data_IF_705370717461
#
_entry.id   IF_705370717461
#
_cell.length_a   1.000
_cell.length_b   1.000
_cell.length_c   1.000
_cell.angle_alpha   90.00
_cell.angle_beta   90.00
_cell.angle_gamma   90.00
#
_symmetry.space_group_name_H-M   'P 1'
#
loop_
_entity.id
_entity.type
_entity.pdbx_description
1 polymer ?
#
# COMPACT_ATOMS: atom_id res chain seq x y z
N UNK A 1 -7.17 14.15 -10.62
CA UNK A 1 -6.12 14.60 -11.02
C UNK A 1 -4.65 13.84 -10.77
N UNK A 2 -4.41 13.58 -11.87
CA UNK A 2 -3.11 13.26 -11.73
C UNK A 2 -2.18 13.56 -11.40
N UNK A 3 -1.42 13.54 -10.00
CA UNK A 3 -0.87 14.57 -9.13
C UNK A 3 0.70 14.43 -9.78
N UNK A 4 1.40 15.63 -9.79
CA UNK A 4 2.22 15.81 -10.62
C UNK A 4 3.81 15.18 -10.36
N UNK A 5 3.33 14.80 -8.55
CA UNK A 5 4.68 14.33 -7.81
C UNK A 5 4.60 12.98 -7.63
N UNK A 6 4.02 12.35 -8.09
CA UNK A 6 3.69 10.97 -7.94
C UNK A 6 5.40 10.56 -8.99
N UNK A 7 5.78 11.54 -10.13
CA UNK A 7 7.61 11.13 -10.57
C UNK A 7 8.12 11.62 -9.86
N UNK A 8 8.19 12.54 -9.04
CA UNK A 8 9.48 13.33 -8.38
C UNK A 8 10.48 12.24 -8.02
N UNK A 9 11.26 12.17 -9.01
CA UNK A 9 12.91 11.56 -8.24
C UNK A 9 13.71 12.06 -6.74
N UNK A 10 13.24 12.79 -6.40
CA UNK A 10 13.67 13.75 -4.99
C UNK A 10 12.19 13.65 -3.71
N UNK A 11 11.51 12.84 -4.47
CA UNK A 11 10.49 12.58 -3.19
C UNK A 11 10.94 11.10 -3.02
N UNK A 12 10.48 11.54 -1.02
CA UNK A 12 10.73 10.05 -0.45
C UNK A 12 10.30 9.21 -0.78
N UNK A 13 9.87 8.24 -0.87
CA UNK A 13 9.07 6.80 -1.58
C UNK A 13 8.34 6.51 -0.37
N UNK A 14 6.92 6.56 -1.10
CA UNK A 14 5.84 6.17 0.29
C UNK A 14 4.84 5.35 -1.17
N UNK A 15 3.69 5.03 -0.05
CA UNK A 15 2.84 4.36 -1.10
C UNK A 15 1.19 5.42 -0.59
N UNK A 16 0.88 5.53 -0.99
CA UNK A 16 -0.88 6.75 -0.60
C UNK A 16 -1.83 4.95 -0.65
N UNK A 17 -2.65 4.96 -0.09
CA UNK A 17 -3.67 4.10 0.18
C UNK A 17 -4.63 4.74 0.37
N UNK A 18 -5.93 4.38 0.03
CA UNK A 18 -7.02 4.59 0.50
C UNK A 18 -7.48 3.89 1.88
N UNK A 19 -8.10 5.02 2.47
CA UNK A 19 -8.00 5.54 3.87
C UNK A 19 -9.25 3.44 4.47
N UNK A 20 -10.37 3.89 3.46
CA UNK A 20 -11.23 2.61 4.06
C UNK A 20 -10.44 1.35 4.12
N UNK A 21 -9.15 1.14 3.31
CA UNK A 21 -8.85 0.12 2.89
C UNK A 21 -7.62 -0.23 4.06
N UNK A 22 -7.27 1.07 4.73
CA UNK A 22 -6.14 1.40 5.77
C UNK A 22 -6.84 0.97 6.97
N UNK A 23 -8.38 1.31 6.97
CA UNK A 23 -9.33 1.04 8.86
C UNK A 23 -9.10 -0.54 8.70
N UNK A 24 -9.36 -1.22 7.50
CA UNK A 24 -9.79 -2.64 7.46
C UNK A 24 -8.62 -3.46 7.72
N UNK A 25 -7.28 -2.61 7.27
CA UNK A 25 -6.36 -3.51 7.28
C UNK A 25 -5.12 -3.17 8.34
N UNK A 26 -5.64 -2.23 9.26
CA UNK A 26 -5.43 -1.95 10.36
C UNK A 26 -3.78 -1.61 10.29
N UNK A 27 -4.07 -0.61 9.09
CA UNK A 27 -2.47 0.27 8.44
C UNK A 27 -3.00 1.84 9.18
N UNK A 28 -1.99 2.38 9.47
CA UNK A 28 -1.69 3.37 10.03
C UNK A 28 -0.68 4.60 9.16
N UNK A 29 -1.34 5.92 9.04
CA UNK A 29 -0.61 6.61 8.68
C UNK A 29 0.88 6.94 9.35
N UNK A 30 1.59 6.85 8.17
CA UNK A 30 3.25 6.80 8.45
C UNK A 30 3.97 5.50 9.03
N UNK A 31 2.74 4.38 8.36
CA UNK A 31 3.24 3.47 8.95
C UNK A 31 4.13 2.44 8.09
N UNK A 32 5.45 1.66 8.29
CA UNK A 32 6.40 1.02 7.64
C UNK A 32 5.67 -0.25 7.19
N UNK A 33 5.24 -0.40 5.41
CA UNK A 33 5.04 -1.85 4.91
C UNK A 33 6.09 -2.13 3.76
N UNK A 34 6.39 -3.47 3.93
CA UNK A 34 6.73 -4.17 2.74
C UNK A 34 5.58 -3.75 1.81
N UNK A 35 6.22 -3.38 0.44
CA UNK A 35 5.63 -3.97 -0.98
C UNK A 35 5.74 -5.21 -1.43
N UNK A 36 4.96 -6.52 -2.16
CA UNK A 36 5.57 -7.04 -2.75
C UNK A 36 4.85 -7.05 -3.95
N UNK A 37 5.45 -6.83 -5.01
CA UNK A 37 4.72 -6.79 -6.33
C UNK A 37 4.83 -8.39 -6.89
N UNK A 38 3.79 -9.05 -6.94
CA UNK A 38 3.21 -10.41 -7.94
C UNK A 38 3.54 -10.41 -9.09
N UNK A 39 3.76 -9.38 -10.05
CA UNK A 39 3.23 -9.53 -10.98
C UNK A 39 5.35 -9.77 -11.57
N UNK A 40 5.97 -8.41 -11.26
CA UNK A 40 7.18 -8.80 -11.49
C UNK A 40 8.14 -9.50 -10.39
N UNK A 41 7.55 -9.88 -9.05
CA UNK A 41 8.68 -10.08 -8.40
C UNK A 41 9.67 -9.00 -7.46
N UNK A 42 9.20 -7.62 -7.56
CA UNK A 42 10.08 -6.72 -7.08
C UNK A 42 9.86 -6.73 -5.39
N UNK A 43 10.55 -6.24 -4.27
CA UNK A 43 10.12 -6.28 -3.51
C UNK A 43 11.08 -5.01 -2.67
N UNK A 44 10.35 -4.09 -1.97
CA UNK A 44 10.35 -2.62 -1.19
C UNK A 44 10.00 -2.45 -0.13
N UNK A 45 10.47 -1.85 0.77
CA UNK A 45 9.82 -1.20 2.05
C UNK A 45 10.17 -0.07 1.49
N UNK A 46 8.87 0.70 2.29
CA UNK A 46 8.23 2.07 2.31
C UNK A 46 7.45 2.35 3.28
N UNK A 47 6.89 3.91 3.40
CA UNK A 47 5.32 4.12 4.10
C UNK A 47 4.45 4.80 3.62
N UNK A 48 3.35 4.23 4.83
CA UNK A 48 2.25 4.63 3.89
C UNK A 48 1.20 5.95 4.18
N UNK A 49 1.02 6.72 3.05
CA UNK A 49 0.16 8.03 3.50
C UNK A 49 -1.35 7.65 3.25
N UNK A 50 -2.08 8.25 3.87
CA UNK A 50 -3.36 8.56 3.69
C UNK A 50 -4.21 8.79 2.11
N UNK A 51 -4.92 8.07 1.84
CA UNK A 51 -5.82 8.36 0.80
C UNK A 51 -7.11 8.57 0.83
N UNK A 52 -7.91 9.41 -0.09
CA UNK A 52 -9.07 9.77 -0.02
C UNK A 52 -10.00 8.43 0.12
N UNK A 53 -10.92 7.98 1.00
CA UNK A 53 -11.77 6.80 1.34
C UNK A 53 -13.04 6.93 0.75
N UNK A 54 -12.58 5.68 0.35
CA UNK A 54 -13.86 4.76 -0.77
C UNK A 54 -13.01 4.98 -2.15
N UNK A 55 -12.30 5.67 -2.53
CA UNK A 55 -11.48 6.11 -3.97
C UNK A 55 -10.93 4.89 -4.62
N UNK A 56 -10.52 3.69 -3.77
CA UNK A 56 -9.83 2.66 -4.31
C UNK A 56 -7.99 3.02 -4.88
N UNK A 57 -7.61 4.37 -4.29
CA UNK A 57 -6.29 4.52 -4.30
C UNK A 57 -5.07 3.49 -4.20
N UNK A 58 -4.08 3.35 -4.86
CA UNK A 58 -3.33 2.50 -3.81
C UNK A 58 -2.19 2.84 -5.42
N UNK A 59 -0.92 4.26 -4.79
CA UNK A 59 -0.38 4.76 -5.74
C UNK A 59 0.99 4.78 -5.02
N UNK A 60 2.20 4.36 -6.15
CA UNK A 60 3.45 4.40 -5.82
C UNK A 60 4.10 5.56 -5.82
N UNK A 61 4.61 6.62 -5.00
CA UNK A 61 5.38 7.74 -5.17
C UNK A 61 6.63 7.50 -5.06
N UNK A 62 7.48 8.92 -6.20
CA UNK A 62 8.80 8.73 -5.71
C UNK A 62 9.51 7.84 -6.36
N UNK A 63 10.92 7.19 -5.68
CA UNK A 63 11.75 6.48 -6.08
C UNK A 63 10.69 4.91 -6.14
N UNK A 64 9.86 4.83 -5.68
CA UNK A 64 9.08 3.34 -5.68
C UNK A 64 8.07 2.88 -6.66
N UNK A 65 8.07 4.42 -7.38
CA UNK A 65 7.27 3.89 -8.27
C UNK A 65 8.33 3.56 -9.94
N UNK A 66 9.48 3.25 -9.58
CA UNK A 66 9.91 3.04 -10.38
C UNK A 66 10.12 1.13 -10.64
N UNK A 67 9.80 0.90 -9.38
CA UNK A 67 9.76 -0.92 -9.17
C UNK A 67 8.49 -1.53 -9.24
N UNK A 68 6.99 -0.77 -9.03
CA UNK A 68 6.01 -1.00 -9.66
C UNK A 68 5.23 -0.65 -10.14
N UNK A 69 4.64 -0.55 -10.94
CA UNK A 69 4.14 0.12 -12.33
C UNK A 69 2.24 0.02 -12.42
N UNK A 70 1.48 0.99 -12.52
CA UNK A 70 0.14 1.07 -13.22
C UNK A 70 -0.13 -0.63 -14.04
N UNK A 71 -1.17 -1.21 -12.65
CA UNK A 71 -1.55 -2.38 -13.32
C UNK A 71 -1.10 -3.85 -12.45
N UNK A 72 -0.19 -3.73 -12.56
CA UNK A 72 1.14 -4.34 -11.31
C UNK A 72 -0.02 -4.63 -9.93
N UNK A 73 -0.32 -6.60 -9.66
CA UNK A 73 -1.08 -6.77 -8.35
C UNK A 73 0.20 -6.92 -7.39
N UNK A 74 -0.08 -6.14 -6.39
CA UNK A 74 1.08 -6.36 -5.55
C UNK A 74 0.25 -6.40 -3.95
N UNK A 75 0.83 -7.23 -2.75
CA UNK A 75 0.58 -7.10 -1.24
C UNK A 75 1.26 -6.20 -0.71
N UNK A 76 0.61 -5.60 0.02
CA UNK A 76 1.04 -4.86 1.73
C UNK A 76 1.36 -5.87 2.83
N UNK A 77 2.07 -5.43 3.28
CA UNK A 77 2.76 -6.54 4.67
C UNK A 77 3.25 -5.24 5.62
N UNK A 78 2.13 -4.97 6.88
CA UNK A 78 2.67 -4.05 7.92
C UNK A 78 3.18 -5.19 9.13
N UNK A 79 4.10 -4.84 10.14
CA UNK A 79 4.85 -5.89 10.54
C UNK A 79 4.62 -4.86 12.14
N UNK A 80 4.19 -5.71 13.39
CA UNK A 80 4.30 -4.93 14.76
C UNK A 80 5.31 -6.10 15.40
N UNK A 81 5.87 -5.08 16.14
CA UNK A 81 7.12 -5.89 17.20
C UNK A 81 6.43 -5.87 18.34
N UNK A 82 5.97 -6.88 19.04
CA UNK A 82 5.30 -6.87 19.87
C UNK A 82 5.96 -8.29 20.90
N UNK A 83 5.09 -8.73 22.36
CA UNK A 83 5.59 -9.86 23.19
C UNK A 83 4.03 -10.55 22.86
N UNK A 84 3.24 -10.23 22.17
CA UNK A 84 2.11 -11.05 22.08
C UNK A 84 1.78 -11.40 20.85
N UNK A 85 1.50 -13.15 20.72
CA UNK A 85 1.13 -13.83 19.29
C UNK A 85 -0.20 -13.14 18.78
N UNK A 86 -0.39 -12.90 18.04
CA UNK A 86 -1.46 -11.90 16.91
C UNK A 86 -1.67 -12.11 16.32
N UNK A 87 -2.88 -12.97 15.66
CA UNK A 87 -2.88 -13.25 14.22
C UNK A 87 -3.17 -11.69 13.63
N UNK A 88 -2.64 -12.21 11.80
CA UNK A 88 -2.70 -10.83 11.10
C UNK A 88 -3.85 -10.70 11.06
N UNK A 89 -3.98 -9.24 10.75
CA UNK A 89 -5.54 -8.83 9.72
C UNK A 89 -5.17 -9.11 8.03
N UNK A 90 -6.17 -9.65 7.59
CA UNK A 90 -5.70 -9.85 6.37
C UNK A 90 -6.97 -9.18 5.51
N UNK A 91 -7.14 -8.55 4.24
CA UNK A 91 -8.08 -8.36 3.46
C UNK A 91 -7.90 -8.81 2.15
N UNK A 92 -8.90 -8.81 1.60
CA UNK A 92 -8.94 -9.48 0.19
C UNK A 92 -9.82 -8.33 -0.92
N UNK A 93 -9.31 -7.64 -1.87
CA UNK A 93 -9.35 -6.51 -2.90
C UNK A 93 -10.20 -6.85 -4.11
N UNK A 94 -10.92 -6.74 -4.91
CA UNK A 94 -11.36 -6.72 -5.94
C UNK A 94 -10.05 -6.26 -7.34
N UNK A 95 -10.76 -6.09 -8.52
CA UNK A 95 -9.95 -5.12 -9.74
C UNK A 95 -9.26 -3.98 -9.84
N UNK A 96 -10.51 -3.64 -8.93
CA UNK A 96 -10.84 -1.58 -9.08
C UNK A 96 -10.65 -1.35 -7.22
N UNK A 97 -9.73 -2.40 -5.92
CA UNK A 97 -9.29 -2.13 -5.09
C UNK A 97 -10.22 -1.62 -4.44
N UNK A 98 -11.60 -2.47 -4.16
CA UNK A 98 -12.32 -2.59 -3.73
C UNK A 98 -12.36 -3.80 -2.55
N UNK A 99 -13.20 -3.20 -1.47
CA UNK A 99 -13.35 -4.46 -0.31
C UNK A 99 -13.88 -5.30 -0.46
N UNK A 100 -13.13 -7.06 -0.47
CA UNK A 100 -14.31 -7.95 -0.35
C UNK A 100 -14.75 -8.72 0.07
N UNK A 101 -13.69 -8.89 1.12
CA UNK A 101 -13.51 -9.90 2.46
C UNK A 101 -12.41 -9.77 3.29
N UNK A 102 -12.37 -10.26 4.74
CA UNK A 102 -11.74 -10.72 5.57
C UNK A 102 -10.95 -12.30 4.54
N UNK A 103 -9.42 -12.26 5.19
CA UNK A 103 -9.01 -13.91 5.09
C UNK A 103 -8.01 -14.07 6.19
#
# INVERSE_FOLDING_TARGET
>A
MQNRDALNVNYVGSITVDRTLMEKADLLPGEKVLVVDNTNGNRLETYVIEGEADSGVICMNGGSARLVSPGDIITLLAFDVTDEINPPKKILVDENNKFLKYV
#
